data_IF_564770146649
#
_entry.id   IF_564770146649
#
_cell.length_a   1.000
_cell.length_b   1.000
_cell.length_c   1.000
_cell.angle_alpha   90.00
_cell.angle_beta   90.00
_cell.angle_gamma   90.00
#
_symmetry.space_group_name_H-M   'P 1'
#
loop_
_entity.id
_entity.type
_entity.pdbx_description
1 polymer ?
#
# COMPACT_ATOMS: atom_id res chain seq x y z
N UNK A 1 30.52 43.63 -36.33
CA UNK A 1 30.51 42.59 -36.78
C UNK A 1 30.42 41.60 -35.08
N UNK A 2 31.24 41.06 -34.34
CA UNK A 2 30.93 40.67 -33.06
C UNK A 2 29.57 40.65 -31.97
N UNK A 3 29.37 42.48 -32.30
CA UNK A 3 28.52 42.07 -31.51
C UNK A 3 26.90 41.59 -31.68
N UNK A 4 26.64 41.92 -33.52
CA UNK A 4 25.71 41.16 -33.30
C UNK A 4 25.71 39.47 -33.49
N UNK A 5 26.73 39.05 -33.92
CA UNK A 5 26.67 37.47 -33.50
C UNK A 5 26.52 37.11 -31.80
N UNK A 6 27.31 38.25 -31.25
CA UNK A 6 26.44 37.69 -29.58
C UNK A 6 25.14 37.77 -29.27
N UNK A 7 24.46 38.91 -30.24
CA UNK A 7 22.83 39.00 -29.86
C UNK A 7 22.10 37.81 -30.62
N UNK A 8 22.89 37.46 -31.60
CA UNK A 8 22.15 36.17 -32.21
C UNK A 8 22.47 34.90 -31.60
N UNK A 9 23.10 34.48 -30.68
CA UNK A 9 23.63 33.82 -29.97
C UNK A 9 23.12 33.42 -28.34
N UNK A 10 22.89 34.55 -28.07
CA UNK A 10 21.97 35.40 -26.89
C UNK A 10 20.72 34.96 -26.95
N UNK A 11 20.12 35.50 -28.13
CA UNK A 11 18.37 34.58 -28.66
C UNK A 11 18.25 33.69 -28.54
N UNK A 12 19.39 32.78 -29.82
CA UNK A 12 19.19 31.24 -30.01
C UNK A 12 19.49 30.19 -28.55
N UNK A 13 19.68 31.24 -27.30
CA UNK A 13 20.08 30.00 -26.45
C UNK A 13 18.73 30.40 -25.46
N UNK A 14 18.16 31.87 -25.56
CA UNK A 14 16.86 32.04 -24.76
C UNK A 14 16.00 31.15 -25.38
N UNK A 15 15.74 30.95 -26.61
CA UNK A 15 14.80 30.41 -27.07
C UNK A 15 14.96 28.77 -27.35
N UNK A 16 15.65 27.92 -26.91
CA UNK A 16 15.84 26.92 -26.19
C UNK A 16 16.18 26.56 -25.22
N UNK A 17 16.05 27.64 -23.93
CA UNK A 17 15.25 27.95 -23.16
C UNK A 17 14.19 27.77 -22.37
N UNK A 18 13.20 28.39 -23.54
CA UNK A 18 11.77 28.38 -23.45
C UNK A 18 11.28 27.39 -24.02
N UNK A 19 11.58 26.23 -25.13
CA UNK A 19 11.23 25.93 -25.47
C UNK A 19 10.37 23.62 -24.50
N UNK A 20 11.35 23.89 -23.12
CA UNK A 20 11.65 23.28 -22.16
C UNK A 20 9.79 22.91 -21.07
N UNK A 21 9.03 23.82 -21.34
CA UNK A 21 7.95 23.84 -20.69
C UNK A 21 6.46 23.60 -21.51
N UNK A 22 6.43 22.72 -22.49
CA UNK A 22 5.87 21.51 -22.57
C UNK A 22 4.58 21.76 -21.74
N UNK A 23 3.37 22.46 -21.44
CA UNK A 23 2.13 21.93 -21.20
C UNK A 23 2.08 20.66 -21.40
N UNK A 24 1.97 19.28 -20.81
CA UNK A 24 1.90 17.79 -21.12
C UNK A 24 0.49 17.72 -20.52
N UNK A 25 -0.69 17.97 -21.25
CA UNK A 25 -1.76 17.28 -21.16
C UNK A 25 -1.73 16.27 -20.36
N UNK A 26 -2.41 16.03 -19.27
CA UNK A 26 -2.27 14.65 -19.35
C UNK A 26 -3.62 13.43 -20.16
N UNK A 27 -2.40 12.24 -19.97
CA UNK A 27 -2.94 11.45 -21.48
C UNK A 27 -4.31 10.98 -20.77
N UNK A 28 -4.67 11.03 -19.55
CA UNK A 28 -6.13 10.03 -19.39
C UNK A 28 -6.62 11.05 -18.36
N UNK A 29 -8.02 10.88 -18.54
CA UNK A 29 -8.93 11.59 -17.24
C UNK A 29 -9.95 10.91 -16.87
N UNK A 30 -10.33 11.41 -15.31
CA UNK A 30 -11.01 10.50 -14.11
C UNK A 30 -12.03 9.75 -14.99
N UNK A 31 -12.61 10.49 -15.84
CA UNK A 31 -13.88 9.82 -16.19
C UNK A 31 -13.91 8.42 -17.39
N UNK A 32 -12.54 8.47 -17.66
CA UNK A 32 -12.14 7.42 -18.74
C UNK A 32 -10.98 6.29 -18.33
N UNK A 33 -10.78 6.52 -16.88
CA UNK A 33 -9.61 5.98 -16.15
C UNK A 33 -9.79 4.09 -15.99
N UNK A 34 -11.18 3.71 -15.83
CA UNK A 34 -11.84 2.16 -16.24
C UNK A 34 -11.35 1.99 -17.69
N UNK A 35 -12.21 2.16 -18.45
CA UNK A 35 -11.68 2.13 -19.89
C UNK A 35 -10.37 2.13 -20.07
N UNK A 36 -9.15 2.57 -19.33
CA UNK A 36 -8.06 3.29 -19.80
C UNK A 36 -6.93 2.27 -19.33
N UNK A 37 -7.33 2.03 -18.16
CA UNK A 37 -6.90 0.15 -17.68
C UNK A 37 -7.12 -0.83 -18.37
N UNK A 38 -8.33 -0.84 -18.82
CA UNK A 38 -8.30 -2.01 -18.95
C UNK A 38 -8.10 -2.48 -20.63
N UNK A 39 -8.13 -1.23 -21.37
CA UNK A 39 -7.30 -1.10 -22.30
C UNK A 39 -5.95 -1.28 -22.66
N UNK A 40 -5.59 -1.16 -21.87
CA UNK A 40 -3.95 -0.89 -21.95
C UNK A 40 -3.25 -2.38 -21.31
N UNK A 41 -4.07 -3.02 -20.21
CA UNK A 41 -3.82 -4.16 -19.92
C UNK A 41 -4.53 -5.24 -20.66
N UNK A 42 -5.45 -5.22 -21.62
CA UNK A 42 -5.46 -6.09 -22.62
C UNK A 42 -4.56 -6.36 -24.01
N UNK A 43 -4.71 -4.78 -24.30
CA UNK A 43 -3.34 -4.50 -25.74
C UNK A 43 -2.29 -4.94 -25.55
N UNK A 44 -1.68 -4.94 -23.62
CA UNK A 44 -0.16 -5.25 -24.01
C UNK A 44 -0.04 -6.65 -22.92
N UNK A 45 -0.54 -6.77 -22.14
CA UNK A 45 -0.72 -8.07 -21.52
C UNK A 45 -1.81 -9.45 -21.34
N UNK A 46 -2.81 -9.04 -22.50
CA UNK A 46 -3.96 -10.25 -23.17
C UNK A 46 -4.13 -10.32 -21.75
N UNK A 47 -4.75 -9.40 -20.59
CA UNK A 47 -5.34 -9.37 -19.47
C UNK A 47 -6.46 -8.51 -19.32
N UNK A 48 -7.67 -9.03 -19.15
CA UNK A 48 -9.10 -8.26 -19.13
C UNK A 48 -9.36 -8.03 -17.72
N UNK A 49 -8.62 -6.95 -17.11
CA UNK A 49 -9.27 -7.08 -15.50
C UNK A 49 -10.59 -6.31 -15.66
N UNK A 50 -11.16 -6.66 -14.47
CA UNK A 50 -12.52 -5.63 -13.87
C UNK A 50 -12.18 -4.36 -13.57
N UNK A 51 -12.77 -3.33 -13.53
CA UNK A 51 -12.18 -2.18 -12.79
C UNK A 51 -13.18 -1.44 -12.28
N UNK A 52 -13.02 -0.62 -11.26
CA UNK A 52 -14.20 -0.16 -10.90
C UNK A 52 -13.00 1.42 -10.42
N UNK A 53 -13.99 3.13 -10.15
CA UNK A 53 -12.97 3.77 -9.38
C UNK A 53 -14.66 4.17 -8.51
N UNK A 54 -14.28 4.01 -6.89
CA UNK A 54 -14.99 4.50 -6.09
C UNK A 54 -14.37 5.65 -5.40
N UNK A 55 -15.01 6.93 -5.52
CA UNK A 55 -14.60 8.09 -5.14
C UNK A 55 -12.92 8.33 -5.37
N UNK A 56 -11.56 8.02 -4.68
CA UNK A 56 -10.62 8.51 -4.37
C UNK A 56 -9.62 6.92 -4.76
N UNK A 57 -10.54 5.97 -5.13
CA UNK A 57 -10.16 4.73 -5.01
C UNK A 57 -10.37 3.90 -6.52
N UNK A 58 -9.39 3.28 -6.75
CA UNK A 58 -9.37 2.56 -8.17
C UNK A 58 -9.32 0.80 -7.76
N UNK A 59 -10.30 0.23 -7.78
CA UNK A 59 -10.11 -1.30 -7.74
C UNK A 59 -10.12 -1.94 -8.83
N UNK A 60 -9.27 -2.88 -9.12
CA UNK A 60 -8.72 -4.32 -9.90
C UNK A 60 -8.66 -5.36 -9.54
N UNK A 61 -9.78 -6.00 -10.38
CA UNK A 61 -9.73 -7.21 -10.05
C UNK A 61 -9.66 -8.23 -11.37
N UNK A 62 -9.28 -9.10 -10.97
CA UNK A 62 -8.19 -9.87 -11.48
C UNK A 62 -8.87 -11.41 -11.12
N UNK A 63 -9.95 -12.02 -11.83
CA UNK A 63 -10.44 -13.62 -11.81
C UNK A 63 -9.05 -14.56 -12.40
N UNK A 64 -9.27 -15.57 -11.56
CA UNK A 64 -8.01 -16.02 -12.12
C UNK A 64 -8.30 -17.47 -11.88
N UNK A 65 -7.74 -18.80 -12.28
CA UNK A 65 -8.14 -20.42 -12.35
C UNK A 65 -7.81 -20.57 -11.20
N UNK A 66 -6.45 -20.08 -10.79
CA UNK A 66 -6.67 -20.61 -9.42
C UNK A 66 -5.02 -19.38 -9.15
N UNK A 67 -4.56 -19.44 -7.52
CA UNK A 67 -3.60 -18.80 -7.01
C UNK A 67 -2.29 -19.19 -6.78
N UNK A 68 -2.71 -20.50 -6.25
CA UNK A 68 -1.54 -21.35 -5.50
C UNK A 68 -1.18 -22.29 -6.05
N UNK A 69 -0.12 -23.18 -6.26
CA UNK A 69 0.16 -24.38 -6.32
C UNK A 69 -0.67 -25.21 -5.72
N UNK A 70 -0.49 -26.55 -6.04
CA UNK A 70 -0.95 -28.04 -5.38
C UNK A 70 -0.17 -28.10 -3.79
N UNK A 71 1.33 -27.47 -3.77
CA UNK A 71 2.10 -27.36 -2.70
C UNK A 71 2.10 -26.32 -1.76
N UNK A 72 0.47 -25.23 -1.81
CA UNK A 72 0.24 -24.34 -1.33
C UNK A 72 1.33 -23.10 -1.36
N UNK A 73 2.41 -23.07 -2.56
CA UNK A 73 2.95 -21.82 -3.35
C UNK A 73 2.13 -21.25 -4.06
N UNK A 74 2.79 -20.12 -3.88
CA UNK A 74 2.61 -18.57 -5.21
C UNK A 74 2.77 -19.25 -6.61
N UNK A 75 2.02 -19.13 -7.45
CA UNK A 75 1.96 -19.78 -8.49
C UNK A 75 3.04 -18.75 -9.81
N UNK A 76 4.06 -18.76 -9.40
CA UNK A 76 4.91 -17.43 -10.36
C UNK A 76 4.26 -17.45 -11.06
N UNK A 77 3.62 -17.81 -12.33
CA UNK A 77 3.73 -16.90 -13.63
C UNK A 77 1.91 -16.32 -13.33
N UNK A 78 1.39 -16.46 -12.52
CA UNK A 78 -0.06 -15.97 -11.71
C UNK A 78 1.01 -14.07 -11.30
N UNK A 79 2.02 -14.65 -10.39
CA UNK A 79 2.29 -13.21 -9.52
C UNK A 79 2.93 -12.48 -10.82
N UNK A 80 3.61 -12.89 -11.96
CA UNK A 80 3.83 -12.08 -13.32
C UNK A 80 2.95 -11.46 -13.56
N UNK A 81 1.61 -12.46 -14.05
CA UNK A 81 0.47 -11.89 -14.24
C UNK A 81 -0.27 -10.38 -13.68
N UNK A 82 0.17 -10.32 -12.27
CA UNK A 82 -0.57 -9.42 -11.33
C UNK A 82 0.27 -8.77 -11.20
N UNK A 83 1.90 -8.62 -11.27
CA UNK A 83 2.27 -7.55 -11.47
C UNK A 83 2.68 -7.46 -12.63
N UNK A 84 2.23 -7.25 -13.90
CA UNK A 84 2.07 -6.97 -15.33
C UNK A 84 0.64 -5.67 -15.27
N UNK A 85 -0.20 -6.38 -14.53
CA UNK A 85 -1.86 -5.36 -14.26
C UNK A 85 -1.62 -4.67 -13.48
N UNK A 86 -0.60 -4.69 -12.40
CA UNK A 86 -0.17 -3.52 -11.61
C UNK A 86 0.58 -2.46 -12.35
N UNK A 87 1.51 -2.83 -12.66
CA UNK A 87 2.25 -2.22 -13.67
C UNK A 87 1.48 -1.13 -14.70
N UNK A 88 0.92 -1.85 -15.68
CA UNK A 88 -0.42 -0.87 -16.37
C UNK A 88 -0.86 -0.19 -15.95
N UNK A 89 -2.10 -0.68 -15.16
CA UNK A 89 -2.97 0.51 -14.13
C UNK A 89 -2.09 1.44 -13.58
N UNK A 90 -0.72 0.96 -13.11
CA UNK A 90 -0.11 2.00 -12.64
C UNK A 90 -0.13 3.25 -13.57
N UNK A 91 0.90 3.19 -14.86
CA UNK A 91 1.20 3.64 -15.94
C UNK A 91 -0.66 4.95 -16.16
N UNK A 92 -1.18 4.01 -16.26
CA UNK A 92 -2.41 4.64 -16.54
C UNK A 92 -2.42 5.96 -15.51
N UNK A 93 -2.43 5.59 -14.09
CA UNK A 93 -2.80 6.64 -12.78
C UNK A 93 -1.83 7.63 -12.14
N UNK A 94 -0.61 7.46 -13.16
CA UNK A 94 0.23 8.62 -13.06
C UNK A 94 0.27 9.13 -14.03
N UNK A 95 0.05 8.90 -14.90
CA UNK A 95 -0.09 10.40 -16.26
C UNK A 95 -1.53 10.38 -16.24
N UNK A 96 -2.22 10.76 -15.09
CA UNK A 96 -3.53 11.40 -15.25
C UNK A 96 -3.67 12.82 -14.15
N UNK A 97 -4.10 13.45 -14.32
CA UNK A 97 -4.11 15.08 -13.21
C UNK A 97 -5.97 15.46 -13.16
N UNK A 98 -6.30 15.68 -11.82
CA UNK A 98 -6.41 14.91 -10.65
C UNK A 98 -6.09 13.37 -10.83
N UNK A 99 -5.43 12.89 -9.77
CA UNK A 99 -5.13 11.37 -9.83
C UNK A 99 -5.88 10.47 -8.59
N UNK A 100 -6.79 9.34 -8.40
CA UNK A 100 -6.69 8.61 -7.37
C UNK A 100 -5.99 8.94 -6.46
N UNK A 101 -6.17 8.44 -5.23
CA UNK A 101 -5.10 8.21 -4.22
C UNK A 101 -5.07 6.76 -3.94
N UNK A 102 -5.50 5.90 -4.13
CA UNK A 102 -5.59 4.80 -3.54
C UNK A 102 -5.93 3.70 -4.68
N UNK A 103 -4.84 2.51 -5.28
CA UNK A 103 -5.15 1.46 -5.84
C UNK A 103 -5.41 -0.12 -4.63
N UNK A 104 -6.58 -0.86 -4.94
CA UNK A 104 -6.75 -1.80 -4.66
C UNK A 104 -6.88 -2.90 -6.11
N UNK A 105 -5.63 -3.66 -6.09
CA UNK A 105 -5.41 -4.89 -6.88
C UNK A 105 -6.03 -6.04 -6.12
N UNK A 106 -7.23 -6.63 -6.60
CA UNK A 106 -7.40 -7.86 -6.39
C UNK A 106 -7.39 -9.02 -7.38
N UNK A 107 -6.46 -9.90 -6.78
CA UNK A 107 -6.85 -11.66 -7.56
C UNK A 107 -7.39 -12.51 -6.81
N UNK A 108 -8.27 -12.58 -7.41
CA UNK A 108 -9.00 -14.61 -6.98
C UNK A 108 -8.58 -15.92 -7.77
N UNK A 109 -8.66 -16.60 -6.76
CA UNK A 109 -8.80 -17.54 -7.33
C UNK A 109 -10.36 -18.22 -7.20
N UNK A 110 -10.93 -18.30 -8.49
CA UNK A 110 -12.18 -18.76 -8.88
C UNK A 110 -12.63 -20.12 -9.27
N UNK A 111 -11.34 -21.20 -9.44
CA UNK A 111 -11.87 -22.15 -9.90
C UNK A 111 -11.71 -23.54 -8.51
N UNK A 112 -10.08 -23.40 -8.23
CA UNK A 112 -10.21 -24.38 -6.54
C UNK A 112 -10.41 -24.40 -5.97
N UNK A 113 -9.59 -23.20 -5.15
CA UNK A 113 -9.69 -23.09 -3.21
C UNK A 113 -10.42 -21.69 -2.76
N UNK A 114 -10.84 -20.48 -4.03
CA UNK A 114 -11.70 -19.61 -3.14
C UNK A 114 -10.65 -18.69 -2.52
N UNK A 115 -9.61 -17.86 -2.95
CA UNK A 115 -8.79 -17.40 -2.12
C UNK A 115 -8.59 -15.60 -2.84
N UNK A 116 -8.47 -14.95 -2.07
CA UNK A 116 -8.30 -13.78 -2.40
C UNK A 116 -7.02 -12.99 -1.93
N UNK A 117 -6.26 -12.58 -2.87
CA UNK A 117 -4.61 -11.82 -2.87
C UNK A 117 -5.44 -10.28 -3.40
N UNK A 118 -5.13 -9.78 -2.40
CA UNK A 118 -5.21 -8.41 -2.48
C UNK A 118 -4.11 -7.73 -1.88
N UNK A 119 -4.14 -6.51 -2.70
CA UNK A 119 -2.58 -5.58 -2.60
C UNK A 119 -3.42 -3.93 -2.82
N UNK A 120 -3.44 -3.14 -1.58
CA UNK A 120 -3.72 -2.09 -1.54
C UNK A 120 -1.91 -1.06 -1.35
N UNK A 121 -2.51 -0.19 -2.58
CA UNK A 121 -1.17 0.81 -2.50
C UNK A 121 -2.08 2.47 -2.08
N UNK A 122 -1.26 3.07 -1.26
CA UNK A 122 -0.82 4.42 -1.70
C UNK A 122 -0.06 4.91 -3.28
N UNK A 123 -0.77 5.16 -4.05
CA UNK A 123 -0.65 6.24 -5.51
C UNK A 123 0.83 7.21 -5.39
N UNK A 124 0.77 8.12 -4.16
CA UNK A 124 2.16 9.16 -3.93
C UNK A 124 3.25 7.74 -3.19
N UNK A 125 3.29 6.44 -2.68
CA UNK A 125 4.20 5.69 -2.29
C UNK A 125 4.38 5.07 -4.03
N UNK A 126 4.15 4.80 -5.25
CA UNK A 126 4.38 4.35 -6.43
C UNK A 126 5.49 5.35 -6.70
N UNK A 127 5.04 6.57 -7.09
CA UNK A 127 5.84 7.89 -6.95
C UNK A 127 6.80 7.66 -6.32
N UNK A 128 7.25 8.05 -5.31
CA UNK A 128 8.04 7.88 -4.64
C UNK A 128 9.34 6.32 -4.93
N UNK A 129 8.47 5.65 -5.45
CA UNK A 129 9.58 3.79 -5.77
C UNK A 129 9.53 4.70 -6.76
N UNK A 130 9.16 4.81 -8.03
CA UNK A 130 9.86 5.24 -9.28
C UNK A 130 10.56 6.33 -9.33
N UNK A 131 10.58 7.09 -8.39
CA UNK A 131 11.81 8.62 -7.98
C UNK A 131 13.13 7.74 -7.00
N UNK A 132 12.98 6.41 -6.95
CA UNK A 132 13.99 5.53 -5.95
C UNK A 132 14.12 6.45 -4.18
N UNK A 133 12.92 7.15 -4.14
CA UNK A 133 13.35 7.83 -2.88
C UNK A 133 12.81 7.31 -1.81
N UNK A 134 12.30 5.34 -2.32
CA UNK A 134 12.49 4.19 -1.15
C UNK A 134 13.10 3.50 -1.89
N UNK A 135 12.94 2.77 -1.26
CA UNK A 135 13.77 0.93 -1.45
C UNK A 135 12.80 0.25 -1.50
N UNK A 136 13.35 -1.00 -2.54
CA UNK A 136 12.04 -1.64 -2.63
C UNK A 136 11.22 -2.70 -1.86
N UNK A 137 12.14 -2.89 -0.70
CA UNK A 137 11.72 -3.44 0.58
C UNK A 137 10.81 -2.60 1.32
N UNK A 138 10.87 -1.38 1.00
CA UNK A 138 9.77 -0.52 2.14
C UNK A 138 8.79 -0.22 1.14
N UNK A 139 8.86 0.27 -0.10
CA UNK A 139 7.65 0.20 -1.27
C UNK A 139 6.75 -0.94 -0.53
N UNK A 140 7.32 -2.28 -0.56
CA UNK A 140 6.57 -3.28 0.15
C UNK A 140 6.43 -3.51 1.23
N UNK A 141 6.61 -2.57 1.97
CA UNK A 141 5.80 -3.10 3.84
C UNK A 141 4.99 -1.41 3.81
N UNK A 142 4.94 -1.07 2.35
CA UNK A 142 4.08 0.43 2.49
C UNK A 142 2.80 -0.41 2.28
N UNK A 143 3.08 -1.52 1.01
CA UNK A 143 1.56 -1.88 0.50
C UNK A 143 0.74 -2.94 1.47
N UNK A 144 -0.52 -2.78 1.72
CA UNK A 144 -1.25 -3.60 2.94
C UNK A 144 -1.60 -4.84 1.77
N UNK A 145 -1.34 -5.25 2.55
CA UNK A 145 -1.45 -7.01 1.22
C UNK A 145 -2.35 -7.84 2.28
N UNK A 146 -3.63 -8.91 1.75
CA UNK A 146 -4.48 -9.12 2.53
C UNK A 146 -4.55 -10.72 1.68
N UNK A 147 -4.44 -11.61 2.59
CA UNK A 147 -4.24 -12.70 1.94
C UNK A 147 -5.67 -13.52 2.66
N UNK A 148 -6.88 -14.39 2.02
CA UNK A 148 -7.80 -15.19 2.96
C UNK A 148 -8.58 -16.05 2.11
N UNK A 149 -8.84 -16.60 2.77
CA UNK A 149 -10.23 -17.01 1.99
C UNK A 149 -11.11 -17.05 1.71
N UNK A 150 -12.04 -16.91 0.49
CA UNK A 150 -12.97 -16.41 0.13
C UNK A 150 -14.01 -17.33 -0.75
N UNK A 151 -14.58 -18.48 -0.09
CA UNK A 151 -15.54 -19.28 -0.84
C UNK A 151 -16.46 -18.38 -1.41
N UNK A 152 -16.91 -17.42 -1.71
CA UNK A 152 -17.93 -16.78 -2.25
C UNK A 152 -16.94 -16.16 -3.95
N UNK A 153 -15.66 -16.24 -4.01
CA UNK A 153 -14.80 -15.87 -5.22
C UNK A 153 -15.15 -17.58 -5.93
N UNK A 154 -15.30 -18.29 -5.73
CA UNK A 154 -15.56 -19.27 -6.40
C UNK A 154 -16.87 -18.78 -7.89
N UNK A 155 -16.34 -19.02 -9.18
CA UNK A 155 -17.40 -18.84 -10.00
C UNK A 155 -17.38 -17.56 -10.40
N UNK A 156 -17.09 -16.56 -9.36
CA UNK A 156 -17.26 -15.33 -9.30
C UNK A 156 -16.51 -14.84 -10.38
N UNK A 157 -16.62 -13.86 -11.53
CA UNK A 157 -15.44 -13.84 -12.72
C UNK A 157 -16.08 -12.13 -13.25
N UNK A 158 -16.76 -11.72 -11.93
CA UNK A 158 -17.09 -10.19 -12.13
C UNK A 158 -16.74 -9.00 -11.04
N UNK A 159 -15.95 -10.11 -9.58
CA UNK A 159 -15.66 -9.41 -8.44
C UNK A 159 -17.24 -8.71 -7.42
N UNK A 160 -18.02 -9.63 -7.86
CA UNK A 160 -19.07 -9.48 -7.23
C UNK A 160 -19.13 -9.17 -5.82
N UNK A 161 -18.75 -10.59 -5.28
CA UNK A 161 -18.07 -10.83 -3.91
C UNK A 161 -17.30 -10.14 -3.09
N UNK A 162 -16.90 -9.05 -3.84
CA UNK A 162 -15.63 -7.91 -3.11
C UNK A 162 -16.63 -6.77 -2.51
N UNK A 163 -16.21 -6.62 -1.61
CA UNK A 163 -16.46 -5.44 -0.46
C UNK A 163 -15.92 -4.41 -1.04
N UNK A 164 -16.26 -3.42 -2.08
CA UNK A 164 -15.71 -2.70 -2.64
C UNK A 164 -15.70 -1.44 -2.30
N UNK A 165 -15.05 -0.28 -1.74
CA UNK A 165 -15.40 0.83 -0.72
C UNK A 165 -13.98 1.97 -1.42
N UNK A 166 -14.55 3.52 -0.86
CA UNK A 166 -13.08 4.76 -1.08
C UNK A 166 -12.58 4.33 0.43
N UNK A 167 -11.53 3.89 -0.17
CA UNK A 167 -10.57 3.67 1.14
C UNK A 167 -9.67 5.15 1.40
N UNK A 168 -9.88 5.34 2.93
CA UNK A 168 -9.32 6.43 3.65
C UNK A 168 -8.19 5.90 3.98
N UNK A 169 -7.38 7.08 4.45
CA UNK A 169 -5.77 7.50 4.45
C UNK A 169 -5.54 6.48 6.47
N UNK A 170 -6.72 6.89 6.70
CA UNK A 170 -6.94 6.43 8.05
C UNK A 170 -6.98 5.11 8.69
N UNK A 171 -7.91 4.56 7.70
CA UNK A 171 -8.17 3.03 7.42
C UNK A 171 -6.72 2.56 6.87
N UNK A 172 -6.51 2.43 6.26
CA UNK A 172 -5.08 2.41 5.09
C UNK A 172 -3.69 2.76 6.16
N UNK A 173 -3.56 3.13 6.98
CA UNK A 173 -2.55 3.69 8.03
C UNK A 173 -2.90 2.60 9.12
N UNK A 174 -4.18 2.51 9.34
CA UNK A 174 -4.46 1.47 10.54
C UNK A 174 -4.02 0.04 10.15
N UNK A 175 -4.41 -0.31 8.90
CA UNK A 175 -3.83 -1.80 8.23
C UNK A 175 -2.35 -2.09 8.16
N UNK A 176 -1.90 -0.39 7.87
CA UNK A 176 -0.51 -0.68 7.62
C UNK A 176 0.84 -0.93 8.64
N UNK A 177 -0.10 -0.14 10.08
CA UNK A 177 0.63 -0.27 10.69
C UNK A 177 0.43 -1.68 11.92
N UNK A 178 -0.76 -2.78 11.65
CA UNK A 178 -0.92 -3.55 12.32
C UNK A 178 -0.11 -4.78 11.23
N UNK A 179 -0.22 -4.79 9.72
CA UNK A 179 0.91 -5.52 8.95
C UNK A 179 2.05 -5.53 9.63
N UNK A 180 2.94 -4.14 9.91
CA UNK A 180 3.94 -3.89 10.42
C UNK A 180 4.44 -4.76 11.79
N UNK A 181 3.51 -4.30 12.89
CA UNK A 181 3.66 -5.30 13.67
C UNK A 181 3.75 -6.33 13.88
N UNK A 182 2.69 -7.32 12.97
CA UNK A 182 2.67 -8.86 12.69
C UNK A 182 4.38 -8.80 11.92
N UNK A 183 4.82 -8.30 10.85
CA UNK A 183 6.01 -8.44 10.45
C UNK A 183 6.78 -8.57 10.96
N UNK A 184 7.14 -7.34 12.59
CA UNK A 184 7.94 -7.32 13.39
C UNK A 184 8.08 -8.64 14.73
N UNK A 185 6.86 -8.64 14.84
CA UNK A 185 6.88 -9.49 15.86
C UNK A 185 7.43 -11.17 15.05
N UNK A 186 6.95 -11.52 13.91
CA UNK A 186 7.32 -12.71 13.48
C UNK A 186 8.32 -13.02 12.84
N UNK A 187 9.00 -12.47 12.37
CA UNK A 187 10.11 -12.06 12.09
C UNK A 187 11.41 -11.64 12.04
N UNK A 188 11.45 -10.79 13.57
CA UNK A 188 12.17 -10.35 14.18
C UNK A 188 12.81 -11.37 15.14
N UNK A 189 14.44 -12.16 15.13
CA UNK A 189 14.74 -13.07 15.83
C UNK A 189 14.09 -12.77 17.31
N UNK A 190 14.86 -11.75 17.62
CA UNK A 190 14.46 -11.56 19.21
C UNK A 190 13.28 -11.24 19.71
N UNK A 191 12.74 -10.72 18.89
CA UNK A 191 10.53 -10.62 19.73
C UNK A 191 10.46 -12.09 19.30
N UNK A 192 10.31 -12.78 18.10
CA UNK A 192 9.71 -14.13 17.70
C UNK A 192 10.29 -15.25 18.56
N UNK A 193 11.85 -15.08 19.51
CA UNK A 193 11.96 -16.31 20.52
C UNK A 193 11.20 -15.60 22.02
N UNK A 194 10.97 -14.71 22.12
CA UNK A 194 10.50 -14.47 23.33
C UNK A 194 9.18 -14.30 23.78
N UNK A 195 8.46 -13.82 22.28
CA UNK A 195 7.10 -13.39 22.53
C UNK A 195 6.38 -14.05 21.03
N UNK A 196 5.25 -14.78 21.67
CA UNK A 196 3.80 -14.83 20.73
C UNK A 196 2.94 -14.24 20.20
N UNK A 197 3.17 -13.34 19.51
CA UNK A 197 2.18 -12.35 18.90
C UNK A 197 0.61 -13.26 18.21
N UNK A 198 -0.70 -13.32 18.64
CA UNK A 198 -1.71 -14.22 18.72
C UNK A 198 -2.93 -13.74 18.05
N UNK A 199 -2.71 -12.00 17.88
CA UNK A 199 -3.43 -11.59 17.35
C UNK A 199 -3.15 -9.84 17.46
N UNK A 200 -3.69 -9.09 16.50
CA UNK A 200 -3.03 -7.50 16.31
C UNK A 200 -4.79 -6.78 15.72
N UNK A 201 -5.02 -5.92 15.57
CA UNK A 201 -5.92 -4.78 15.16
C UNK A 201 -5.15 -3.27 15.25
N UNK A 202 -5.39 -2.86 14.28
CA UNK A 202 -5.38 -1.20 14.38
C UNK A 202 -6.00 -0.23 13.92
N UNK A 203 -7.06 0.69 13.89
CA UNK A 203 -7.87 1.16 13.28
C UNK A 203 -7.81 2.83 14.46
N UNK A 204 -8.57 3.64 13.44
CA UNK A 204 -9.04 4.80 14.01
C UNK A 204 -10.60 5.15 14.32
N UNK A 205 -10.60 5.22 15.53
CA UNK A 205 -12.09 5.59 15.82
C UNK A 205 -12.26 7.13 16.54
N UNK A 206 -12.73 7.95 15.41
CA UNK A 206 -12.78 9.54 15.26
C UNK A 206 -10.86 9.73 15.91
N UNK A 207 -10.74 10.63 16.28
CA UNK A 207 -9.51 11.24 16.54
C UNK A 207 -8.11 9.86 16.95
N UNK A 208 -8.51 8.97 17.99
CA UNK A 208 -7.88 8.10 18.59
C UNK A 208 -7.70 7.13 17.60
N UNK A 209 -6.37 6.49 17.94
CA UNK A 209 -5.79 5.45 16.58
C UNK A 209 -5.62 4.57 17.91
N UNK A 210 -6.46 3.58 17.94
CA UNK A 210 -6.59 1.96 18.84
C UNK A 210 -6.13 0.87 18.47
N UNK A 211 -4.90 0.62 18.80
CA UNK A 211 -4.16 -0.86 18.65
C UNK A 211 -4.25 -1.56 19.99
N UNK A 212 -4.99 -2.93 19.27
CA UNK A 212 -5.20 -3.93 20.14
C UNK A 212 -4.15 -5.28 20.13
N UNK A 213 -3.45 -5.31 20.88
CA UNK A 213 -2.59 -6.77 20.54
C UNK A 213 -2.94 -7.64 21.23
N UNK A 214 -2.53 -9.27 20.67
CA UNK A 214 -2.30 -10.23 21.84
C UNK A 214 -1.15 -10.55 21.95
N UNK A 215 -0.11 -10.82 22.52
CA UNK A 215 1.22 -11.00 22.70
C UNK A 215 1.83 -11.16 24.15
N UNK A 216 1.90 -12.70 23.71
CA UNK A 216 2.37 -13.31 24.73
C UNK A 216 3.79 -13.59 25.12
N UNK A 217 4.32 -13.55 26.48
CA UNK A 217 5.84 -13.95 26.61
C UNK A 217 5.82 -15.45 26.43
N UNK A 218 6.75 -16.13 25.64
CA UNK A 218 6.63 -17.52 25.86
C UNK A 218 7.92 -17.98 26.48
N UNK A 219 9.45 -16.93 26.40
CA UNK A 219 10.65 -17.49 27.26
C UNK A 219 10.80 -15.99 27.76
N UNK A 220 11.21 -16.20 29.63
CA UNK A 220 11.32 -15.55 30.30
C UNK A 220 12.39 -14.82 30.46
N UNK A 221 13.45 -14.90 29.73
CA UNK A 221 14.59 -13.73 29.69
C UNK A 221 14.89 -13.77 28.27
N UNK A 222 14.31 -12.42 27.48
CA UNK A 222 15.08 -12.18 26.29
C UNK A 222 16.63 -11.81 26.61
N UNK A 223 17.47 -12.26 25.80
CA UNK A 223 18.68 -11.70 25.67
C UNK A 223 19.57 -10.22 26.16
N UNK A 224 18.46 -9.14 25.73
CA UNK A 224 17.80 -8.22 25.57
C UNK A 224 16.28 -7.53 26.36
N UNK A 225 16.49 -6.89 27.58
CA UNK A 225 14.93 -5.93 27.61
C UNK A 225 14.32 -5.68 26.82
N UNK A 226 13.20 -5.99 26.90
CA UNK A 226 12.54 -5.31 25.47
C UNK A 226 10.66 -4.93 26.51
N UNK A 227 10.77 -3.55 26.00
CA UNK A 227 9.25 -3.37 25.92
C UNK A 227 8.46 -3.67 24.65
N UNK A 228 6.94 -4.22 24.80
CA UNK A 228 6.51 -5.10 23.42
C UNK A 228 5.78 -3.55 23.29
N UNK A 229 5.32 -2.47 24.28
CA UNK A 229 4.65 -1.42 23.84
C UNK A 229 5.50 -0.10 23.22
N UNK A 230 6.66 -0.28 23.31
CA UNK A 230 7.37 0.54 22.71
C UNK A 230 8.17 0.24 21.58
N UNK A 231 7.80 -1.44 21.07
CA UNK A 231 8.33 -1.58 19.96
C UNK A 231 7.32 -1.42 18.92
N UNK A 232 5.35 -1.56 19.24
CA UNK A 232 4.22 -1.07 18.65
C UNK A 232 4.52 0.77 18.59
N UNK A 233 4.69 1.26 19.72
CA UNK A 233 4.77 2.58 19.42
C UNK A 233 5.98 3.40 18.38
N UNK A 234 7.03 2.60 18.61
CA UNK A 234 8.15 2.88 17.53
C UNK A 234 7.42 3.17 16.09
N UNK A 235 6.77 1.40 15.75
CA UNK A 235 6.07 1.32 14.44
C UNK A 235 5.09 2.07 14.02
N UNK A 236 4.14 2.60 14.93
CA UNK A 236 3.30 3.39 14.81
C UNK A 236 3.69 5.20 14.48
N UNK A 237 4.60 5.59 15.40
CA UNK A 237 5.01 6.74 15.28
C UNK A 237 6.21 6.78 13.54
N UNK A 238 6.78 6.15 13.28
CA UNK A 238 7.27 6.01 12.23
C UNK A 238 6.54 5.47 11.15
N UNK A 239 5.32 5.07 11.03
CA UNK A 239 4.45 4.79 9.81
C UNK A 239 3.36 6.19 9.86
N UNK A 240 2.88 6.91 10.82
CA UNK A 240 2.30 8.13 10.99
C UNK A 240 3.19 9.33 10.21
N UNK A 241 4.62 9.54 10.82
CA UNK A 241 5.55 10.48 10.15
C UNK A 241 5.43 10.02 8.89
N UNK A 242 5.64 9.06 8.51
CA UNK A 242 6.15 8.57 6.70
C UNK A 242 5.10 9.18 5.66
N UNK A 243 3.72 9.77 6.59
CA UNK A 243 2.97 10.29 6.05
C UNK A 243 2.50 11.25 5.89
N UNK A 244 3.19 12.18 7.25
CA UNK A 244 2.74 13.09 7.64
C UNK A 244 1.54 13.04 8.37
N UNK A 245 0.77 12.13 8.48
CA UNK A 245 -0.32 12.17 9.10
C UNK A 245 -0.42 13.09 10.58
N UNK A 246 -1.71 13.92 10.42
CA UNK A 246 -1.38 14.73 11.79
C UNK A 246 -2.89 14.41 12.02
N UNK A 247 -4.33 14.28 11.75
CA UNK A 247 -5.45 13.80 11.53
C UNK A 247 -5.48 12.65 13.30
N UNK A 248 -5.41 12.90 14.17
CA UNK A 248 -5.38 12.17 15.00
C UNK A 248 -4.73 13.21 16.95
N UNK A 249 -4.98 12.78 17.80
CA UNK A 249 -5.40 13.46 19.07
C UNK A 249 -3.93 12.46 19.77
N UNK A 250 -4.18 11.18 19.72
CA UNK A 250 -3.64 10.16 20.94
C UNK A 250 -3.78 8.75 19.73
N UNK A 251 -2.58 7.80 20.43
CA UNK A 251 -2.59 6.33 19.74
C UNK A 251 -2.67 5.30 21.77
N UNK A 252 -3.73 4.64 21.33
CA UNK A 252 -4.48 4.12 22.68
C UNK A 252 -3.51 2.47 21.89
N UNK A 253 -2.39 2.00 22.80
CA UNK A 253 -1.72 0.34 22.44
C UNK A 253 -2.19 0.00 23.60
N UNK A 254 -3.16 -1.07 23.40
CA UNK A 254 -3.44 -2.49 24.51
C UNK A 254 -2.73 -3.64 24.29
N UNK A 255 -2.20 -4.15 25.08
CA UNK A 255 -1.73 -5.49 25.11
C UNK A 255 -2.86 -6.32 26.42
N UNK A 256 -3.87 -7.12 25.33
CA UNK A 256 -4.94 -7.90 25.94
C UNK A 256 -4.60 -9.51 26.88
N UNK A 257 -3.52 -10.01 26.57
CA UNK A 257 -2.67 -10.95 27.21
C UNK A 257 -2.49 -10.41 28.25
N UNK A 258 -1.92 -9.33 28.89
CA UNK A 258 -1.21 -8.94 30.31
C UNK A 258 -1.97 -7.99 30.97
N UNK A 259 -2.91 -7.02 30.37
CA UNK A 259 -4.00 -5.99 30.98
C UNK A 259 -2.70 -5.02 30.82
N UNK A 260 -1.98 -4.66 30.35
CA UNK A 260 -0.84 -3.52 29.46
C UNK A 260 -1.83 -2.12 29.15
N UNK A 261 -1.85 -1.31 29.65
CA UNK A 261 -2.03 -0.17 28.22
C UNK A 261 -1.08 0.88 28.49
N UNK A 262 -0.82 1.32 27.32
CA UNK A 262 -0.08 2.86 26.96
C UNK A 262 -1.25 3.80 25.93
N UNK A 263 -1.35 5.02 26.99
CA UNK A 263 -1.98 6.13 26.11
C UNK A 263 -0.79 7.09 25.99
N UNK A 264 -0.76 7.31 24.23
CA UNK A 264 0.44 8.67 24.08
C UNK A 264 -0.21 9.50 23.36
N UNK A 265 -0.14 10.44 23.62
CA UNK A 265 -0.44 11.74 22.61
C UNK A 265 0.44 11.79 21.32
N UNK A 266 -0.15 12.89 20.33
CA UNK A 266 0.73 12.84 19.32
C UNK A 266 2.22 13.19 20.23
N UNK A 267 1.84 14.12 21.02
CA UNK A 267 3.72 14.49 21.17
C UNK A 267 4.70 13.73 22.02
N UNK A 268 4.44 13.22 22.83
CA UNK A 268 4.86 11.82 23.29
C UNK A 268 5.18 10.87 21.91
N UNK A 269 4.37 10.57 21.08
CA UNK A 269 4.55 9.43 20.25
C UNK A 269 5.66 9.99 19.37
N UNK A 270 6.18 11.15 19.09
CA UNK A 270 7.16 11.83 18.70
C UNK A 270 8.28 11.41 19.63
N UNK A 271 8.93 11.05 20.70
CA UNK A 271 9.97 10.46 21.32
C UNK A 271 10.27 9.04 21.05
N UNK A 272 9.32 8.36 20.54
CA UNK A 272 9.91 7.26 19.64
C UNK A 272 9.73 6.70 18.09
N UNK A 273 10.45 8.34 17.62
CA UNK A 273 10.96 8.45 15.92
C UNK A 273 12.84 8.13 16.18
#
# INVERSE_FOLDING_TARGET
MRKVQITVIVISIITTLLSGCLFIKPTYTKEKIVEAITNLCEAEYKIEPRVWLLGETVWVYMPLPKLITKDAQFDKDVFEKINKVMIGASRVLLSMKPRPQFMALVASDTEEYGIDYTVITWIPDIVKYQLQLISRDEFFRRNVIRIGESPAALGDREGIHLKKEDIKLSEFLGEQIKQRIQLKFNLDPNLKEAFKLESTKAAFDGNILKIICDIKLVKVSPKTPMNTQDEIAKITAYTLQQYDFKDFLMVEIENTATGEKTDLSRIALKDFL
#
